data_IF_666232704994
#
_entry.id   IF_666232704994
#
_cell.length_a   1.000
_cell.length_b   1.000
_cell.length_c   1.000
_cell.angle_alpha   90.00
_cell.angle_beta   90.00
_cell.angle_gamma   90.00
#
_symmetry.space_group_name_H-M   'P 1'
#
loop_
_entity.id
_entity.type
_entity.pdbx_description
1 polymer ?
#
# COMPACT_ATOMS: atom_id res chain seq x y z
N UNK A 1 0.18 16.57 -0.89
CA UNK A 1 -0.87 15.44 -0.87
C UNK A 1 0.21 13.68 -0.59
N UNK A 2 1.40 14.13 0.25
CA UNK A 2 1.83 13.26 0.18
C UNK A 2 2.30 13.27 2.02
N UNK A 3 2.22 13.66 3.16
CA UNK A 3 2.77 13.62 4.14
C UNK A 3 1.86 12.57 5.10
N UNK A 4 0.54 12.72 4.64
CA UNK A 4 -0.40 11.99 5.68
C UNK A 4 0.32 10.37 5.02
N UNK A 5 0.36 10.04 3.98
CA UNK A 5 0.82 8.40 3.81
C UNK A 5 1.99 8.14 4.12
N UNK A 6 2.86 8.90 4.72
CA UNK A 6 4.59 8.85 5.08
C UNK A 6 3.97 8.52 6.82
N UNK A 7 3.06 9.05 7.51
CA UNK A 7 2.43 9.04 8.41
C UNK A 7 1.67 8.07 8.71
N UNK A 8 1.22 7.44 7.97
CA UNK A 8 0.42 5.86 7.84
C UNK A 8 1.61 5.23 7.98
N UNK A 9 2.16 5.01 6.65
CA UNK A 9 3.13 3.88 6.80
C UNK A 9 3.84 3.50 8.29
N UNK A 10 4.04 4.69 9.02
CA UNK A 10 4.88 4.75 9.74
C UNK A 10 3.88 3.85 11.20
N UNK A 11 2.69 4.15 11.01
CA UNK A 11 1.72 4.05 11.86
C UNK A 11 1.69 2.17 11.72
N UNK A 12 1.67 1.65 10.48
CA UNK A 12 1.85 0.35 10.17
C UNK A 12 2.97 -0.39 10.61
N UNK A 13 3.69 0.16 10.53
CA UNK A 13 5.40 -0.39 11.03
C UNK A 13 5.23 -0.72 12.33
N UNK A 14 4.70 0.94 13.30
CA UNK A 14 4.94 0.80 14.57
C UNK A 14 3.19 -0.43 15.14
N UNK A 15 2.17 -0.75 14.58
CA UNK A 15 1.40 -1.49 14.98
C UNK A 15 1.76 -2.71 14.80
N UNK A 16 2.88 -2.99 13.56
CA UNK A 16 3.39 -4.78 14.01
C UNK A 16 4.19 -4.91 14.77
N UNK A 17 4.83 -4.26 15.12
CA UNK A 17 6.00 -3.91 16.34
C UNK A 17 5.56 -4.25 17.61
N UNK A 18 4.22 -3.63 18.05
CA UNK A 18 3.13 -3.86 19.01
C UNK A 18 2.78 -5.21 19.28
N UNK A 19 2.61 -5.49 17.76
CA UNK A 19 1.66 -6.49 17.80
C UNK A 19 2.75 -7.99 17.62
N UNK A 20 3.95 -7.95 17.29
CA UNK A 20 5.00 -8.93 17.10
C UNK A 20 4.74 -9.18 16.05
N UNK A 21 3.59 -8.94 15.01
CA UNK A 21 3.44 -9.57 13.82
C UNK A 21 4.96 -10.01 12.83
N UNK A 22 5.35 -11.14 12.55
CA UNK A 22 6.28 -11.47 12.08
C UNK A 22 6.02 -11.80 10.21
N UNK A 23 6.49 -10.99 9.39
CA UNK A 23 5.77 -11.04 7.39
C UNK A 23 5.78 -9.89 7.52
N UNK A 24 6.16 -10.08 5.95
CA UNK A 24 5.48 -8.65 5.12
C UNK A 24 4.57 -8.38 4.31
N UNK A 25 3.80 -9.52 4.34
CA UNK A 25 2.65 -9.57 3.03
C UNK A 25 1.64 -8.69 3.33
N UNK A 26 0.80 -7.63 2.88
CA UNK A 26 -0.38 -6.92 3.05
C UNK A 26 -0.74 -7.38 2.07
N UNK A 27 -2.54 -6.65 2.12
CA UNK A 27 -3.61 -6.57 1.17
C UNK A 27 -4.08 -5.03 1.41
N UNK A 28 -3.99 -4.44 0.32
CA UNK A 28 -4.71 -2.91 1.08
C UNK A 28 -5.57 -2.83 0.35
N UNK A 29 -7.05 -2.48 0.63
CA UNK A 29 -7.70 -2.22 0.17
C UNK A 29 -8.55 -0.68 0.62
N UNK A 30 -9.00 -0.69 -0.61
CA UNK A 30 -9.58 1.03 -1.43
C UNK A 30 -8.26 1.39 -1.53
N UNK A 31 -7.17 0.88 -2.57
CA UNK A 31 -6.05 1.31 -2.67
C UNK A 31 -5.57 2.79 -2.95
N UNK A 32 -6.84 3.19 -3.80
CA UNK A 32 -6.59 4.29 -4.78
C UNK A 32 -5.68 3.95 -5.89
N UNK A 33 -5.26 5.39 -5.85
CA UNK A 33 -4.47 5.65 -7.05
C UNK A 33 -2.09 4.69 -6.15
N UNK A 34 -2.82 3.93 -5.13
CA UNK A 34 -1.68 3.14 -4.86
C UNK A 34 -0.53 4.24 -3.84
N UNK A 35 -0.83 5.33 -3.96
CA UNK A 35 0.48 6.39 -3.05
C UNK A 35 1.43 5.58 -1.62
N UNK A 36 0.08 4.95 -0.65
CA UNK A 36 0.52 4.17 0.41
C UNK A 36 0.77 2.74 0.17
N UNK A 37 0.88 1.97 -0.75
CA UNK A 37 0.93 0.77 -1.22
C UNK A 37 2.61 1.41 -1.82
N UNK A 38 3.12 2.13 -2.41
CA UNK A 38 4.65 2.49 -2.63
C UNK A 38 5.26 2.90 -1.42
N UNK A 39 4.54 3.65 -0.59
CA UNK A 39 5.25 3.76 0.95
C UNK A 39 6.02 2.50 1.65
N UNK A 40 5.06 1.91 1.89
CA UNK A 40 4.57 0.50 2.50
C UNK A 40 6.04 -0.30 1.25
N UNK A 41 5.73 -0.42 0.21
CA UNK A 41 6.81 -1.46 -0.45
C UNK A 41 8.15 -0.69 -0.36
N UNK A 42 8.37 0.51 -0.25
CA UNK A 42 9.58 0.63 0.17
C UNK A 42 9.84 0.84 1.56
N UNK A 43 9.45 0.24 2.37
CA UNK A 43 9.26 -0.30 3.95
C UNK A 43 10.11 -1.56 3.31
N UNK A 44 10.11 -2.37 2.56
CA UNK A 44 10.37 -3.77 2.32
C UNK A 44 9.31 -4.62 2.40
N UNK A 45 7.90 -3.96 2.50
CA UNK A 45 6.47 -4.63 2.35
C UNK A 45 6.18 -5.29 1.21
N UNK A 46 5.38 -6.67 1.07
CA UNK A 46 5.18 -6.90 -0.31
C UNK A 46 3.60 -6.45 -0.07
N UNK A 47 3.29 -6.01 -0.91
CA UNK A 47 1.95 -5.30 -1.01
C UNK A 47 1.19 -5.68 -2.47
N UNK A 48 -0.22 -5.81 -2.37
CA UNK A 48 -1.08 -6.16 -3.03
C UNK A 48 -2.38 -5.01 -2.74
N UNK A 49 -2.20 -4.40 -3.90
CA UNK A 49 -3.16 -3.33 -3.53
C UNK A 49 -4.83 -3.45 -4.70
N UNK A 50 -5.99 -3.24 -3.64
CA UNK A 50 -7.22 -3.75 -4.41
C UNK A 50 -8.04 -2.29 -4.13
N UNK A 51 -8.95 -1.71 -5.66
CA UNK A 51 -9.67 -0.76 -5.39
C UNK A 51 -11.12 -1.31 -6.87
N UNK A 52 -12.21 -0.63 -6.18
CA UNK A 52 -13.22 -0.96 -7.33
C UNK A 52 -13.38 0.19 -8.34
N UNK A 53 -12.67 1.09 -8.67
CA UNK A 53 -12.30 1.79 -9.37
C UNK A 53 -10.98 1.41 -10.38
N UNK A 54 -12.05 1.12 -11.68
CA UNK A 54 -10.67 1.16 -12.42
C UNK A 54 -9.89 2.23 -12.81
N UNK A 55 -10.50 3.47 -13.35
CA UNK A 55 -9.58 4.39 -13.10
C UNK A 55 -8.80 4.61 -12.15
N UNK A 56 -8.71 4.20 -10.77
CA UNK A 56 -7.95 4.60 -9.48
C UNK A 56 -7.18 3.42 -9.94
N UNK A 57 -6.79 1.67 -10.20
CA UNK A 57 -6.25 0.93 -10.84
C UNK A 57 -5.10 1.18 -11.68
N UNK A 58 -5.81 1.90 -12.62
CA UNK A 58 -5.04 2.42 -13.87
C UNK A 58 -4.10 3.37 -13.35
N UNK A 59 -4.05 4.64 -12.85
CA UNK A 59 -3.31 5.62 -12.24
C UNK A 59 -2.00 4.72 -11.41
N UNK A 60 -2.60 3.95 -10.66
CA UNK A 60 -2.02 3.19 -9.68
C UNK A 60 -0.43 2.63 -10.54
N UNK A 61 -1.43 1.59 -11.50
CA UNK A 61 -0.61 0.72 -12.00
C UNK A 61 0.79 1.27 -13.20
N UNK A 62 0.05 2.69 -13.19
CA UNK A 62 0.82 4.15 -13.99
C UNK A 62 2.15 4.49 -13.32
N UNK A 63 1.40 4.72 -12.03
CA UNK A 63 2.64 5.23 -11.42
C UNK A 63 3.48 4.98 -10.12
N UNK A 64 3.02 3.44 -10.75
CA UNK A 64 4.16 2.70 -9.10
C UNK A 64 4.77 1.46 -10.37
N UNK A 65 5.46 0.76 -9.11
CA UNK A 65 7.00 -0.27 -10.03
C UNK A 65 6.49 -1.34 -8.86
N UNK A 66 6.60 -2.56 -9.49
CA UNK A 66 6.57 -3.77 -8.54
C UNK A 66 5.55 -4.13 -7.63
N UNK A 67 4.55 -3.36 -7.76
CA UNK A 67 3.39 -3.29 -6.82
C UNK A 67 2.07 -4.56 -7.65
N UNK A 68 1.31 -4.97 -7.09
CA UNK A 68 0.37 -5.78 -7.47
C UNK A 68 -1.40 -5.25 -7.53
N UNK A 69 -2.07 -4.66 -8.78
CA UNK A 69 -2.92 -4.21 -8.17
C UNK A 69 -4.23 -4.58 -8.77
N UNK A 70 -4.74 -5.14 -8.58
CA UNK A 70 -6.10 -5.93 -9.03
C UNK A 70 -7.29 -4.95 -8.75
N UNK A 71 -8.63 -4.70 -9.94
CA UNK A 71 -10.04 -4.38 -9.48
C UNK A 71 -10.82 -5.93 -9.29
N UNK A 72 -11.79 -5.21 -8.19
CA UNK A 72 -12.76 -5.97 -7.35
C UNK A 72 -13.93 -5.28 -7.91
#
# INVERSE_FOLDING_TARGET
>A
MGKDSIKCAELVSNAMNIYNIVGYYMLYIACGTGILATKLKNMNFEVIGIDISEDMINVAQETTTGIKFELE
#
